data_IF_252027423380
#
_entry.id   IF_252027423380
#
_cell.length_a   1.000
_cell.length_b   1.000
_cell.length_c   1.000
_cell.angle_alpha   90.00
_cell.angle_beta   90.00
_cell.angle_gamma   90.00
#
_symmetry.space_group_name_H-M   'P 1'
#
loop_
_entity.id
_entity.type
_entity.pdbx_description
1 polymer ?
#
# COMPACT_ATOMS: atom_id res chain seq x y z
N UNK A 1 -29.66 -11.24 -3.23
CA UNK A 1 -29.04 -10.89 -3.93
C UNK A 1 -27.81 -10.40 -3.31
N UNK A 2 -26.35 -10.26 -3.70
CA UNK A 2 -25.33 -9.38 -2.83
C UNK A 2 -25.53 -8.25 -3.93
N UNK A 3 -25.42 -7.27 -3.04
CA UNK A 3 -25.27 -5.50 -3.11
C UNK A 3 -23.68 -5.45 -3.74
N UNK A 4 -23.89 -5.11 -4.90
CA UNK A 4 -22.28 -4.50 -5.65
C UNK A 4 -22.31 -2.75 -4.69
N UNK A 5 -20.94 -2.69 -4.10
CA UNK A 5 -20.82 -1.18 -3.97
C UNK A 5 -20.64 -0.47 -5.30
N UNK A 6 -21.08 1.01 -4.81
CA UNK A 6 -20.91 1.73 -5.97
C UNK A 6 -19.11 1.85 -6.55
N UNK A 7 -18.99 1.89 -7.95
CA UNK A 7 -17.97 2.28 -8.38
C UNK A 7 -17.05 0.79 -8.96
N UNK A 8 -18.01 0.02 -8.39
CA UNK A 8 -17.55 -1.54 -9.10
C UNK A 8 -18.66 -1.68 -10.14
N UNK A 9 -18.06 -2.64 -11.55
CA UNK A 9 -19.04 -2.85 -12.44
C UNK A 9 -19.79 -4.11 -11.98
N UNK A 10 -21.12 -4.04 -11.95
CA UNK A 10 -21.94 -5.10 -12.06
C UNK A 10 -21.94 -6.58 -12.19
N UNK A 11 -21.45 -5.96 -13.78
CA UNK A 11 -21.37 -7.21 -14.33
C UNK A 11 -20.09 -7.76 -14.13
N UNK A 12 -19.10 -7.89 -13.36
CA UNK A 12 -18.42 -8.97 -13.10
C UNK A 12 -18.89 -9.35 -11.46
N UNK A 13 -18.73 -11.01 -11.74
CA UNK A 13 -18.99 -11.74 -10.74
C UNK A 13 -18.20 -12.52 -10.47
N UNK A 14 -17.94 -12.74 -9.27
CA UNK A 14 -17.06 -14.26 -9.03
C UNK A 14 -15.63 -13.49 -9.30
N UNK A 15 -15.56 -12.93 -8.87
CA UNK A 15 -13.45 -11.94 -8.80
C UNK A 15 -13.07 -12.16 -8.02
N UNK A 16 -11.63 -12.78 -7.95
CA UNK A 16 -10.95 -12.61 -6.24
C UNK A 16 -10.05 -11.40 -7.17
N UNK A 17 -10.00 -10.26 -5.89
CA UNK A 17 -9.32 -9.22 -6.05
C UNK A 17 -7.91 -9.66 -4.89
N UNK A 18 -6.67 -9.75 -5.48
CA UNK A 18 -5.83 -9.86 -4.33
C UNK A 18 -4.72 -9.10 -4.79
N UNK A 19 -4.59 -8.79 -3.80
CA UNK A 19 -3.22 -7.53 -3.08
C UNK A 19 -1.70 -7.97 -2.78
N UNK A 20 -0.58 -7.79 -3.22
CA UNK A 20 0.65 -8.55 -2.31
C UNK A 20 1.17 -7.27 -2.08
N UNK A 21 2.20 -7.75 -1.16
CA UNK A 21 3.07 -6.30 -0.70
C UNK A 21 4.65 -6.75 -0.67
N UNK A 22 5.73 -6.98 -1.16
CA UNK A 22 6.76 -6.71 -0.81
C UNK A 22 7.73 -5.94 -0.31
N UNK A 23 8.07 -5.71 0.79
CA UNK A 23 9.10 -4.76 1.49
C UNK A 23 10.38 -5.14 1.51
N UNK A 24 11.82 -4.45 1.08
CA UNK A 24 13.28 -4.90 1.63
C UNK A 24 13.51 -3.36 2.68
N UNK A 25 13.92 -3.93 3.39
CA UNK A 25 14.90 -2.81 3.95
C UNK A 25 16.07 -2.34 3.27
N UNK A 26 15.95 -1.44 3.10
CA UNK A 26 17.35 -0.43 2.63
C UNK A 26 18.44 0.03 3.85
N UNK A 27 17.75 0.26 4.92
CA UNK A 27 18.25 0.51 6.60
C UNK A 27 17.49 0.14 6.90
N UNK A 28 17.72 -0.03 8.58
CA UNK A 28 16.74 -0.61 9.99
C UNK A 28 15.48 0.54 9.73
N UNK A 29 15.70 2.00 9.23
CA UNK A 29 14.10 2.77 8.82
C UNK A 29 13.31 2.83 7.72
N UNK A 30 14.63 2.82 6.63
CA UNK A 30 14.34 2.83 5.32
C UNK A 30 14.14 1.75 4.48
N UNK A 31 12.82 1.35 4.65
CA UNK A 31 11.73 0.29 3.65
C UNK A 31 11.52 1.16 2.07
N UNK A 32 11.68 -0.09 1.28
CA UNK A 32 10.85 0.04 -0.25
C UNK A 32 9.70 -1.24 -0.27
N UNK A 33 8.55 -0.55 -0.73
CA UNK A 33 7.53 -1.61 -0.46
C UNK A 33 6.76 -1.65 -2.56
N UNK A 34 7.14 -2.66 -2.70
CA UNK A 34 5.96 -3.04 -3.61
C UNK A 34 5.00 -3.54 -3.50
N UNK A 35 4.03 -3.32 -4.22
CA UNK A 35 2.50 -3.51 -4.17
C UNK A 35 2.02 -4.04 -5.58
N UNK A 36 1.39 -5.11 -5.67
CA UNK A 36 0.69 -5.28 -6.37
C UNK A 36 -0.73 -5.71 -6.42
N UNK A 37 -1.79 -5.76 -7.87
CA UNK A 37 -2.56 -6.25 -7.99
C UNK A 37 -2.64 -7.18 -8.31
N UNK A 38 -3.72 -8.04 -8.63
CA UNK A 38 -3.55 -9.68 -8.60
C UNK A 38 -2.43 -10.33 -10.05
N UNK A 39 -1.17 -9.65 -9.07
CA UNK A 39 -0.12 -9.95 -9.81
C UNK A 39 0.30 -9.23 -10.79
N UNK A 40 -0.36 -8.52 -11.01
CA UNK A 40 0.05 -7.68 -12.92
C UNK A 40 0.35 -6.20 -12.77
N UNK A 41 -0.25 -5.55 -11.61
CA UNK A 41 0.13 -3.73 -11.50
C UNK A 41 0.79 -3.80 -10.26
N UNK A 42 2.53 -3.16 -10.71
CA UNK A 42 2.66 -2.94 -9.23
C UNK A 42 3.49 -1.43 -9.26
N UNK A 43 3.50 -1.11 -8.02
CA UNK A 43 3.51 0.51 -7.53
C UNK A 43 5.02 0.19 -6.42
N UNK A 44 5.82 0.95 -6.51
CA UNK A 44 7.01 1.07 -5.71
C UNK A 44 6.67 2.24 -5.16
N UNK A 45 7.18 2.73 -3.74
CA UNK A 45 7.42 3.51 -2.62
C UNK A 45 7.61 3.17 -1.60
N UNK A 46 8.69 4.66 -0.82
CA UNK A 46 9.64 4.22 0.13
C UNK A 46 9.11 4.88 1.79
N UNK A 47 9.52 4.13 2.79
CA UNK A 47 8.65 4.67 3.63
C UNK A 47 9.93 4.70 4.82
N UNK A 48 9.98 5.20 5.55
CA UNK A 48 11.10 5.88 6.82
C UNK A 48 10.14 6.47 7.77
N UNK A 49 11.24 6.48 8.74
CA UNK A 49 10.66 6.74 10.63
C UNK A 49 11.88 8.08 10.31
N UNK A 50 10.82 9.10 10.95
CA UNK A 50 11.51 10.36 11.56
C UNK A 50 12.31 10.38 12.43
N UNK A 51 13.37 11.81 12.85
CA UNK A 51 14.64 11.59 13.24
C UNK A 51 14.21 11.15 14.62
N UNK A 52 13.42 11.42 15.31
CA UNK A 52 12.68 11.15 16.68
C UNK A 52 13.10 9.60 17.06
N UNK A 53 12.61 8.68 15.73
CA UNK A 53 13.02 7.08 16.28
C UNK A 53 13.78 6.67 15.45
N UNK A 54 14.69 7.37 15.28
CA UNK A 54 15.96 6.91 14.29
C UNK A 54 15.98 6.59 12.69
N UNK A 55 15.20 7.23 12.15
CA UNK A 55 15.39 7.07 10.82
C UNK A 55 15.82 8.76 10.38
N UNK A 56 15.87 8.77 8.80
CA UNK A 56 16.15 10.40 8.44
C UNK A 56 15.18 11.15 8.27
N UNK A 57 13.87 10.53 8.56
CA UNK A 57 12.86 11.52 7.63
C UNK A 57 12.53 11.63 5.84
N UNK A 58 13.25 10.72 5.06
CA UNK A 58 13.26 10.78 3.70
C UNK A 58 12.16 10.28 3.21
N UNK A 59 11.66 9.83 3.56
CA UNK A 59 10.16 8.95 2.80
C UNK A 59 9.17 9.25 3.93
N UNK A 60 7.75 9.52 3.43
CA UNK A 60 6.45 9.19 4.48
C UNK A 60 6.90 7.71 5.99
N UNK A 61 5.95 8.34 6.75
CA UNK A 61 6.03 6.83 7.57
C UNK A 61 4.82 6.11 7.51
N UNK A 62 5.20 4.83 7.66
CA UNK A 62 4.10 3.74 7.72
C UNK A 62 2.37 4.20 8.11
N UNK A 63 2.57 5.03 9.23
CA UNK A 63 1.58 5.45 9.58
C UNK A 63 0.84 6.93 8.46
N UNK A 64 1.46 8.06 7.84
CA UNK A 64 1.23 8.78 6.85
C UNK A 64 0.40 8.19 5.99
N UNK A 65 1.33 6.83 5.33
CA UNK A 65 0.50 6.02 4.53
C UNK A 65 -1.30 5.85 4.81
N UNK A 66 -0.81 5.31 5.93
CA UNK A 66 -2.57 4.01 6.54
C UNK A 66 -3.07 5.65 6.42
N UNK A 67 -2.79 6.78 6.92
CA UNK A 67 -3.83 8.12 7.29
C UNK A 67 -4.50 8.16 5.91
N UNK A 68 -3.54 8.38 4.89
CA UNK A 68 -3.64 8.79 3.47
C UNK A 68 -4.59 7.60 2.75
N UNK A 69 -5.15 6.49 2.99
CA UNK A 69 -5.38 6.22 2.59
C UNK A 69 -6.95 5.74 3.41
N UNK A 70 -6.76 6.02 4.46
CA UNK A 70 -7.99 6.25 4.87
C UNK A 70 -9.16 7.55 4.73
N UNK A 71 -8.02 8.30 4.27
CA UNK A 71 -8.77 9.81 3.75
C UNK A 71 -8.94 9.37 2.16
N UNK A 72 -8.74 8.73 1.55
CA UNK A 72 -8.56 8.28 0.07
C UNK A 72 -10.43 8.02 -0.16
#
# INVERSE_FOLDING_TARGET
MAHVPEGLDPTIQSRDIVFEADVQSVTPFLKLATVSHNGSVHKTFACDEGPSLGGLGSAPTPLMYFSAALAF
#
